data_IF_991772587803
#
_entry.id   IF_991772587803
#
_cell.length_a   1.000
_cell.length_b   1.000
_cell.length_c   1.000
_cell.angle_alpha   90.00
_cell.angle_beta   90.00
_cell.angle_gamma   90.00
#
_symmetry.space_group_name_H-M   'P 1'
#
loop_
_entity.id
_entity.type
_entity.pdbx_description
1 polymer ?
#
# COMPACT_ATOMS: atom_id res chain seq x y z
N UNK A 1 -28.45 -2.33 -35.18
CA UNK A 1 -28.81 -2.70 -33.49
C UNK A 1 -27.82 -3.05 -32.70
N UNK A 2 -27.26 -3.79 -33.23
CA UNK A 2 -25.95 -4.52 -32.56
C UNK A 2 -25.19 -3.45 -31.65
N UNK A 3 -24.86 -2.65 -32.69
CA UNK A 3 -23.69 -1.64 -32.42
C UNK A 3 -23.65 -1.17 -31.30
N UNK A 4 -25.23 -0.68 -31.69
CA UNK A 4 -26.02 0.37 -30.39
C UNK A 4 -25.99 -0.25 -28.72
N UNK A 5 -26.45 -1.72 -28.89
CA UNK A 5 -26.54 -2.42 -27.64
C UNK A 5 -25.00 -2.52 -27.12
N UNK A 6 -24.22 -2.65 -27.77
CA UNK A 6 -22.68 -2.94 -27.30
C UNK A 6 -22.30 -1.41 -26.99
N UNK A 7 -22.80 -0.40 -27.12
CA UNK A 7 -22.53 0.87 -27.13
C UNK A 7 -23.38 1.30 -25.68
N UNK A 8 -24.73 0.88 -25.15
CA UNK A 8 -25.28 1.14 -24.50
C UNK A 8 -24.73 0.47 -23.56
N UNK A 9 -24.59 -1.19 -23.12
CA UNK A 9 -23.95 -1.96 -22.18
C UNK A 9 -22.39 -1.05 -21.89
N UNK A 10 -21.46 -0.47 -22.42
CA UNK A 10 -20.46 0.07 -22.27
C UNK A 10 -20.83 1.01 -21.20
N UNK A 11 -21.62 1.81 -21.28
CA UNK A 11 -22.15 2.99 -20.49
C UNK A 11 -22.87 2.81 -19.19
N UNK A 12 -23.78 1.17 -19.23
CA UNK A 12 -24.21 0.52 -17.83
C UNK A 12 -23.04 -0.12 -17.13
N UNK A 13 -21.81 -0.70 -17.84
CA UNK A 13 -20.61 -1.20 -17.17
C UNK A 13 -20.38 0.02 -16.50
N UNK A 14 -20.11 1.20 -17.23
CA UNK A 14 -19.04 2.62 -16.41
C UNK A 14 -20.19 2.90 -15.32
N UNK A 15 -21.35 2.77 -14.99
CA UNK A 15 -22.13 3.53 -13.91
C UNK A 15 -22.31 1.78 -13.66
N UNK A 16 -22.79 0.73 -13.51
CA UNK A 16 -22.96 -0.19 -12.54
C UNK A 16 -21.76 -0.47 -12.12
N UNK A 17 -20.54 -0.63 -12.24
CA UNK A 17 -19.08 -0.59 -11.79
C UNK A 17 -18.64 0.62 -11.11
N UNK A 18 -19.65 1.32 -10.85
CA UNK A 18 -18.92 2.40 -10.15
C UNK A 18 -17.90 3.66 -10.35
N UNK A 19 -16.74 2.99 -11.59
CA UNK A 19 -16.10 3.93 -11.50
C UNK A 19 -15.77 5.47 -11.18
N UNK A 20 -16.88 5.63 -11.55
CA UNK A 20 -15.99 7.19 -10.55
C UNK A 20 -15.95 7.73 -9.45
N UNK A 21 -16.39 6.34 -8.74
CA UNK A 21 -15.61 6.22 -6.92
C UNK A 21 -14.15 5.39 -7.33
N UNK A 22 -13.62 4.32 -8.08
CA UNK A 22 -12.97 3.49 -8.36
C UNK A 22 -11.78 4.56 -8.74
N UNK A 23 -11.42 5.06 -9.72
CA UNK A 23 -10.88 5.91 -10.37
C UNK A 23 -10.29 6.81 -9.03
N UNK A 24 -10.92 7.69 -8.33
CA UNK A 24 -10.06 8.43 -7.40
C UNK A 24 -9.53 7.55 -6.36
N UNK A 25 -10.41 6.43 -5.87
CA UNK A 25 -9.59 5.85 -4.86
C UNK A 25 -8.32 4.89 -5.13
N UNK A 26 -8.23 4.48 -6.14
CA UNK A 26 -7.01 3.46 -6.89
C UNK A 26 -5.64 5.06 -7.01
N UNK A 27 -6.23 5.93 -7.61
CA UNK A 27 -5.26 6.89 -7.55
C UNK A 27 -4.66 7.87 -5.77
N UNK A 28 -5.74 7.71 -5.07
CA UNK A 28 -5.49 8.01 -4.07
C UNK A 28 -4.62 7.60 -3.05
N UNK A 29 -4.64 5.87 -3.53
CA UNK A 29 -4.05 4.65 -2.85
C UNK A 29 -2.61 4.68 -3.33
N UNK A 30 -2.31 4.57 -4.68
CA UNK A 30 -1.64 4.49 -5.33
C UNK A 30 -0.13 5.54 -4.77
N UNK A 31 -1.20 7.20 -4.56
CA UNK A 31 -0.18 7.96 -4.69
C UNK A 31 0.20 8.14 -3.43
N UNK A 32 -0.50 7.66 -2.25
CA UNK A 32 -0.26 7.87 -0.56
C UNK A 32 0.70 6.82 -0.84
N UNK A 33 0.42 5.63 -1.23
CA UNK A 33 1.71 4.47 -0.87
C UNK A 33 2.83 4.62 -1.88
N UNK A 34 3.22 5.43 -2.98
CA UNK A 34 4.38 5.81 -3.34
C UNK A 34 6.03 5.92 -2.35
N UNK A 35 5.23 7.41 -1.84
CA UNK A 35 6.84 7.60 -0.97
C UNK A 35 7.04 6.32 0.05
N UNK A 36 5.84 5.73 0.10
CA UNK A 36 6.31 4.35 1.51
C UNK A 36 7.30 3.05 0.41
N UNK A 37 6.88 2.78 -0.90
CA UNK A 37 7.38 1.75 -1.23
C UNK A 37 8.54 1.80 -2.59
N UNK A 38 9.34 3.15 -2.04
CA UNK A 38 10.36 3.16 -2.43
C UNK A 38 11.41 2.42 -2.12
N UNK A 39 12.34 1.55 -3.06
CA UNK A 39 13.63 0.84 -2.53
C UNK A 39 14.51 1.35 -1.21
N UNK A 40 14.89 2.85 -1.47
CA UNK A 40 15.14 3.33 0.02
C UNK A 40 14.36 3.31 1.39
N UNK A 41 13.28 3.75 0.85
CA UNK A 41 12.04 3.33 2.04
C UNK A 41 11.75 2.19 2.94
N UNK A 42 11.98 0.49 1.79
CA UNK A 42 12.22 -0.17 2.52
C UNK A 42 13.31 -0.15 3.15
N UNK A 43 14.13 -0.26 2.14
CA UNK A 43 15.80 -0.80 3.36
C UNK A 43 15.90 -0.47 4.54
N UNK A 44 15.34 1.13 4.61
CA UNK A 44 15.57 2.17 5.89
C UNK A 44 14.15 1.27 6.57
N UNK A 45 13.05 1.01 6.30
CA UNK A 45 12.25 -0.04 7.36
C UNK A 45 12.72 -1.33 7.67
N UNK A 46 13.51 -2.18 6.86
CA UNK A 46 14.08 -2.98 7.43
C UNK A 46 15.51 -2.85 8.27
N UNK A 47 16.17 -1.87 8.34
CA UNK A 47 16.91 -1.30 9.12
C UNK A 47 16.56 -0.76 10.44
N UNK A 48 15.37 -0.19 10.46
CA UNK A 48 14.84 0.14 12.07
C UNK A 48 14.47 -0.89 12.46
N UNK A 49 13.82 -2.22 11.49
CA UNK A 49 13.13 -3.12 12.64
C UNK A 49 14.53 -3.94 12.60
N UNK A 50 15.86 -4.35 12.25
CA UNK A 50 17.30 -4.95 12.81
C UNK A 50 17.40 -4.23 13.82
N UNK A 51 17.21 -2.98 13.67
CA UNK A 51 17.77 -2.10 14.98
C UNK A 51 16.87 -2.46 16.33
N UNK A 52 15.70 -2.30 16.52
CA UNK A 52 14.68 -2.90 17.71
C UNK A 52 14.99 -4.54 18.00
N UNK A 53 15.17 -5.42 17.00
CA UNK A 53 15.77 -6.75 17.29
C UNK A 53 17.42 -6.79 18.10
N UNK A 54 18.01 -6.14 17.44
CA UNK A 54 19.25 -5.78 18.12
C UNK A 54 19.00 -4.95 19.73
N UNK A 55 18.24 -4.34 20.00
CA UNK A 55 17.86 -3.44 21.15
C UNK A 55 17.32 -4.77 22.22
N UNK A 56 16.44 -5.46 21.43
CA UNK A 56 15.61 -6.69 22.79
C UNK A 56 17.02 -7.72 22.60
N UNK A 57 17.34 -8.35 22.03
CA UNK A 57 18.83 -9.01 22.28
C UNK A 57 19.62 -8.58 23.04
N UNK A 58 20.17 -7.18 22.63
CA UNK A 58 21.22 -6.73 23.94
C UNK A 58 20.56 -6.29 25.15
N UNK A 59 19.41 -5.88 25.19
CA UNK A 59 19.21 -5.47 26.27
C UNK A 59 18.79 -6.91 27.38
N UNK A 60 18.22 -7.70 26.57
CA UNK A 60 18.35 -9.29 27.52
C UNK A 60 19.35 -10.16 27.90
N UNK A 61 20.14 -9.69 27.03
CA UNK A 61 21.55 -10.58 27.08
C UNK A 61 22.45 -9.94 27.84
N UNK A 62 22.62 -8.54 27.83
CA UNK A 62 23.81 -7.73 27.96
C UNK A 62 23.30 -6.81 28.88
N UNK A 63 22.25 -5.95 28.58
CA UNK A 63 21.99 -4.57 29.69
C UNK A 63 21.73 -5.20 31.06
N UNK A 64 20.61 -5.81 31.19
CA UNK A 64 19.89 -6.41 32.14
C UNK A 64 20.96 -7.07 33.06
N UNK A 65 21.72 -8.44 32.62
CA UNK A 65 22.94 -8.85 33.84
C UNK A 65 23.39 -7.74 33.84
N UNK A 66 24.54 -6.77 33.18
CA UNK A 66 25.55 -5.55 33.09
C UNK A 66 24.91 -4.80 34.76
N UNK A 67 23.65 -4.31 34.42
CA UNK A 67 22.80 -2.90 35.76
C UNK A 67 22.43 -4.03 36.56
N UNK A 68 22.09 -5.43 36.72
CA UNK A 68 21.70 -5.83 37.78
C UNK A 68 22.89 -6.15 38.83
N UNK A 69 24.17 -6.54 38.26
CA UNK A 69 25.45 -6.86 38.72
C UNK A 69 26.05 -5.25 39.05
N UNK A 70 25.71 -4.41 38.54
CA UNK A 70 26.63 -3.27 39.25
C UNK A 70 25.24 -2.50 40.05
N UNK A 71 23.70 -3.12 40.39
CA UNK A 71 23.10 -2.48 41.20
C UNK A 71 22.87 -3.07 42.49
N UNK A 72 23.21 -4.51 42.37
CA UNK A 72 23.65 -5.60 43.40
C UNK A 72 22.83 -6.03 43.34
N UNK A 73 21.62 -6.39 42.66
CA UNK A 73 20.18 -7.06 42.15
C UNK A 73 20.29 -8.27 41.62
N UNK A 74 19.76 -9.10 41.48
CA UNK A 74 19.23 -10.09 40.68
C UNK A 74 18.45 -9.78 39.28
N UNK A 75 18.47 -10.29 38.14
CA UNK A 75 17.96 -10.53 36.93
C UNK A 75 16.06 -9.92 37.31
N UNK A 76 15.88 -11.27 37.90
CA UNK A 76 14.32 -11.23 38.58
C UNK A 76 13.98 -9.73 39.41
N UNK A 77 14.83 -9.37 40.56
CA UNK A 77 14.52 -8.11 41.35
C UNK A 77 14.65 -6.70 39.83
N UNK A 78 15.51 -6.97 39.21
CA UNK A 78 15.70 -5.71 38.06
C UNK A 78 14.80 -5.93 37.22
N UNK A 79 14.12 -6.76 37.01
CA UNK A 79 12.89 -6.63 36.18
C UNK A 79 11.29 -6.77 37.58
N UNK A 80 11.51 -7.11 37.79
CA UNK A 80 10.36 -6.28 38.99
C UNK A 80 10.67 -5.03 39.39
N UNK A 81 11.45 -4.48 39.59
CA UNK A 81 11.76 -2.94 39.57
C UNK A 81 11.87 -1.58 38.18
N UNK A 82 12.01 -2.85 37.04
CA UNK A 82 11.53 -1.77 36.06
C UNK A 82 10.08 -1.99 35.97
N UNK A 83 9.34 -3.35 36.03
CA UNK A 83 8.17 -3.20 36.31
C UNK A 83 7.56 -2.36 37.05
N UNK A 84 7.79 -2.14 38.57
CA UNK A 84 7.67 -1.17 39.25
C UNK A 84 7.59 0.56 38.72
N UNK A 85 8.84 0.91 38.71
CA UNK A 85 8.89 2.10 38.13
C UNK A 85 9.20 2.14 36.99
N UNK A 86 9.17 1.56 36.12
CA UNK A 86 9.26 2.31 34.59
C UNK A 86 7.98 0.91 33.99
N UNK A 87 6.62 1.40 34.03
CA UNK A 87 5.73 0.40 33.43
C UNK A 87 5.92 0.53 31.89
N UNK A 88 6.21 1.71 31.19
CA UNK A 88 6.13 1.94 29.88
C UNK A 88 7.17 0.81 28.83
N UNK A 89 8.55 0.76 30.25
CA UNK A 89 9.45 0.32 29.27
C UNK A 89 9.07 -1.70 28.90
N UNK A 90 8.59 -1.28 30.23
CA UNK A 90 8.20 -2.98 30.93
C UNK A 90 7.18 -3.58 29.74
N UNK A 91 5.91 -2.70 29.38
CA UNK A 91 5.45 -3.21 28.68
C UNK A 91 5.53 -2.74 27.50
N UNK A 92 6.36 -2.01 26.41
CA UNK A 92 7.52 -2.07 25.49
C UNK A 92 8.37 -3.23 25.22
N UNK A 93 8.90 -3.76 25.85
CA UNK A 93 9.60 -4.46 26.33
C UNK A 93 8.76 -6.13 25.93
N UNK A 94 8.21 -6.26 26.77
CA UNK A 94 6.84 -7.04 26.38
C UNK A 94 6.33 -7.31 25.03
N UNK A 95 5.72 -6.32 24.38
CA UNK A 95 5.43 -6.06 23.17
C UNK A 95 6.32 -6.50 21.90
N UNK A 96 7.67 -5.64 21.97
CA UNK A 96 9.00 -6.36 20.94
C UNK A 96 8.89 -7.81 20.05
N UNK A 97 8.67 -8.86 20.97
CA UNK A 97 8.74 -10.14 20.48
C UNK A 97 8.07 -10.57 19.51
N UNK A 98 6.40 -9.96 19.45
CA UNK A 98 5.12 -9.70 18.37
C UNK A 98 5.42 -8.69 17.16
N UNK A 99 5.64 -7.48 18.04
CA UNK A 99 5.76 -6.58 16.97
C UNK A 99 6.70 -6.83 16.07
N UNK A 100 8.26 -7.18 16.63
CA UNK A 100 9.22 -7.13 15.38
C UNK A 100 8.79 -8.31 13.97
N UNK A 101 8.48 -9.47 14.17
CA UNK A 101 8.12 -10.29 13.30
C UNK A 101 7.01 -9.95 12.72
N UNK A 102 5.70 -9.26 13.29
CA UNK A 102 5.04 -8.94 12.52
C UNK A 102 5.12 -7.51 11.53
N UNK A 103 6.04 -6.28 11.74
CA UNK A 103 6.32 -5.73 11.10
C UNK A 103 7.39 -5.91 10.07
N UNK A 104 7.85 -6.92 10.29
CA UNK A 104 9.13 -7.37 9.33
C UNK A 104 8.18 -8.46 8.22
N UNK A 105 7.43 -9.27 8.42
CA UNK A 105 6.63 -9.54 7.73
C UNK A 105 5.61 -8.75 6.69
N UNK A 106 4.96 -7.72 7.69
CA UNK A 106 4.54 -6.08 6.46
C UNK A 106 5.42 -6.46 5.46
N UNK A 107 7.13 -5.68 6.22
CA UNK A 107 7.63 -4.73 5.36
C UNK A 107 8.47 -5.66 4.34
N UNK A 108 8.27 -7.14 4.53
CA UNK A 108 8.65 -7.97 3.75
C UNK A 108 7.32 -8.28 2.68
N UNK A 109 6.08 -8.57 2.80
CA UNK A 109 5.31 -8.52 1.96
C UNK A 109 5.25 -7.08 0.93
N UNK A 110 5.15 -6.09 1.71
CA UNK A 110 5.40 -4.23 0.71
C UNK A 110 6.50 -4.71 -0.47
N UNK A 111 7.81 -5.25 -0.29
CA UNK A 111 8.83 -5.64 -0.36
C UNK A 111 8.36 -6.14 -1.92
N UNK A 112 8.26 -7.24 -1.54
CA UNK A 112 7.54 -8.20 -2.73
C UNK A 112 6.51 -7.88 -3.60
N UNK A 113 5.53 -7.01 -3.26
CA UNK A 113 4.33 -6.18 -3.65
C UNK A 113 5.28 -4.95 -5.02
N UNK A 114 6.73 -4.50 -4.35
CA UNK A 114 6.79 -3.29 -4.95
C UNK A 114 6.80 -3.58 -6.55
N UNK A 115 7.42 -4.49 -7.28
CA UNK A 115 6.67 -4.37 -8.72
C UNK A 115 5.23 -4.47 -9.72
N UNK A 116 4.46 -5.21 -8.64
CA UNK A 116 3.06 -5.23 -8.84
C UNK A 116 2.68 -3.55 -8.81
N UNK A 117 3.18 -2.82 -7.61
CA UNK A 117 2.66 -1.40 -7.31
C UNK A 117 3.08 -0.99 -8.43
N UNK A 118 4.44 -0.94 -8.99
CA UNK A 118 4.99 -0.10 -10.19
C UNK A 118 4.05 -0.36 -11.33
N UNK A 119 3.90 -1.63 -11.74
CA UNK A 119 2.84 -2.02 -12.71
C UNK A 119 1.76 -1.03 -12.72
N UNK A 120 0.94 -1.00 -11.64
CA UNK A 120 -0.38 -0.82 -10.90
C UNK A 120 -0.45 0.70 -11.26
N UNK A 121 1.10 1.84 -10.70
CA UNK A 121 0.91 3.24 -10.77
C UNK A 121 1.15 3.57 -12.40
N UNK A 122 0.99 2.84 -13.17
CA UNK A 122 1.13 2.95 -14.57
C UNK A 122 0.01 3.14 -15.72
N UNK A 123 -0.54 2.66 -14.47
CA UNK A 123 -2.19 3.25 -14.92
C UNK A 123 -2.74 4.28 -15.12
N UNK A 124 -3.50 4.73 -15.99
CA UNK A 124 -3.34 4.11 -17.33
C UNK A 124 -2.07 4.87 -18.13
N UNK A 125 -1.50 5.63 -17.85
CA UNK A 125 -0.13 6.37 -17.90
C UNK A 125 0.24 7.08 -17.27
N UNK A 126 1.50 7.22 -16.95
CA UNK A 126 1.91 8.45 -15.96
C UNK A 126 1.61 9.64 -15.88
N UNK A 127 0.84 9.99 -17.50
CA UNK A 127 0.45 11.34 -17.38
C UNK A 127 -0.92 11.54 -17.41
N UNK A 128 -1.48 10.30 -17.01
CA UNK A 128 -3.28 10.48 -17.00
C UNK A 128 -4.04 10.46 -15.94
N UNK A 129 -4.61 10.94 -15.21
CA UNK A 129 -4.94 10.48 -14.05
C UNK A 129 -6.07 9.11 -14.06
N UNK A 130 -5.99 8.31 -12.85
CA UNK A 130 -7.00 7.15 -12.99
C UNK A 130 -8.43 7.78 -12.97
N UNK A 131 -9.05 9.33 -12.86
CA UNK A 131 -9.76 9.51 -12.68
C UNK A 131 -9.92 9.68 -14.37
N UNK A 132 -9.68 10.02 -15.21
CA UNK A 132 -9.55 9.58 -16.61
C UNK A 132 -10.68 8.61 -17.36
N UNK A 133 -10.23 7.32 -17.23
CA UNK A 133 -10.86 6.19 -17.10
C UNK A 133 -11.84 6.01 -17.24
N UNK A 134 -13.01 6.40 -16.47
CA UNK A 134 -14.61 6.53 -16.19
C UNK A 134 -15.04 7.01 -17.41
N UNK A 135 -14.21 8.06 -17.76
CA UNK A 135 -14.82 9.19 -18.63
C UNK A 135 -14.53 8.73 -20.08
N UNK A 136 -13.57 8.15 -20.24
CA UNK A 136 -12.92 7.24 -21.62
C UNK A 136 -13.79 6.22 -21.69
N UNK A 137 -14.24 5.64 -20.91
CA UNK A 137 -15.31 4.43 -20.92
C UNK A 137 -16.52 4.71 -21.04
N UNK A 138 -17.26 5.91 -20.47
CA UNK A 138 -18.30 6.36 -20.77
C UNK A 138 -18.29 7.04 -22.23
N UNK A 139 -17.74 7.99 -22.76
CA UNK A 139 -17.50 8.54 -23.94
C UNK A 139 -17.62 7.59 -24.96
N UNK A 140 -16.60 6.20 -24.90
CA UNK A 140 -16.46 5.27 -25.80
C UNK A 140 -17.81 4.63 -25.92
N UNK A 141 -18.80 4.51 -24.92
CA UNK A 141 -19.71 3.79 -24.81
C UNK A 141 -21.39 4.86 -25.86
N UNK A 142 -20.78 6.35 -25.08
CA UNK A 142 -21.54 7.12 -26.11
C UNK A 142 -21.60 7.26 -27.62
N UNK A 143 -19.89 7.23 -28.02
CA UNK A 143 -20.08 7.15 -29.46
C UNK A 143 -20.30 6.18 -30.23
N UNK A 144 -19.98 4.75 -29.28
CA UNK A 144 -19.95 3.47 -30.48
C UNK A 144 -21.86 3.62 -30.10
N UNK A 145 -22.83 3.90 -29.63
CA UNK A 145 -24.29 4.05 -29.32
C UNK A 145 -24.36 4.85 -30.49
N UNK A 146 -23.93 6.43 -30.42
CA UNK A 146 -24.26 7.48 -31.77
C UNK A 146 -23.96 6.73 -33.04
N UNK A 147 -22.90 5.89 -33.54
CA UNK A 147 -22.59 4.95 -34.14
C UNK A 147 -23.59 4.27 -35.00
N UNK A 148 -23.61 3.04 -33.69
CA UNK A 148 -24.71 2.31 -33.73
C UNK A 148 -26.15 3.15 -34.71
N UNK A 149 -26.34 4.33 -34.03
CA UNK A 149 -27.64 4.90 -34.62
C UNK A 149 -27.34 5.50 -35.78
N UNK A 150 -26.60 6.14 -36.38
CA UNK A 150 -26.13 6.39 -38.00
C UNK A 150 -26.44 5.98 -38.89
N UNK A 151 -25.70 4.99 -38.15
CA UNK A 151 -25.64 3.28 -39.06
C UNK A 151 -27.36 2.68 -39.43
N UNK A 152 -28.14 3.45 -38.54
CA UNK A 152 -29.59 2.84 -39.29
C UNK A 152 -30.17 4.10 -40.43
N UNK A 153 -29.49 5.14 -40.44
CA UNK A 153 -29.29 6.06 -41.89
C UNK A 153 -28.33 5.73 -43.24
N UNK A 154 -26.80 5.42 -42.69
CA UNK A 154 -26.30 4.99 -43.65
C UNK A 154 -25.57 4.14 -43.21
N UNK A 155 -25.76 2.84 -43.18
CA UNK A 155 -25.18 1.49 -43.24
C UNK A 155 -23.67 1.66 -43.48
N UNK A 156 -23.15 2.08 -44.63
CA UNK A 156 -21.64 2.19 -45.26
C UNK A 156 -20.78 2.69 -44.38
N UNK A 157 -21.19 4.30 -44.05
CA UNK A 157 -20.36 5.25 -43.33
C UNK A 157 -20.65 5.11 -41.76
N UNK A 158 -21.73 4.13 -41.17
CA UNK A 158 -21.55 3.80 -39.82
C UNK A 158 -20.98 2.85 -39.61
N UNK A 159 -20.98 1.90 -40.84
CA UNK A 159 -19.58 0.77 -40.38
C UNK A 159 -18.57 1.12 -40.38
N UNK A 160 -18.17 1.99 -41.77
CA UNK A 160 -16.34 2.65 -41.62
C UNK A 160 -16.35 3.40 -40.57
N UNK A 161 -17.17 4.10 -39.46
CA UNK A 161 -17.14 4.68 -38.21
C UNK A 161 -16.60 3.42 -36.99
N UNK A 162 -17.74 2.70 -37.37
CA UNK A 162 -17.78 1.74 -36.32
C UNK A 162 -16.51 0.48 -36.35
N UNK A 163 -15.90 0.39 -37.65
CA UNK A 163 -14.89 -0.74 -37.58
C UNK A 163 -13.77 0.21 -36.92
N UNK A 164 -13.52 1.28 -37.57
CA UNK A 164 -12.20 2.36 -37.12
C UNK A 164 -12.22 2.07 -35.41
N UNK A 165 -13.64 2.82 -34.82
CA UNK A 165 -13.81 2.69 -33.50
C UNK A 165 -13.86 1.68 -32.96
N UNK A 166 -14.02 0.74 -33.17
CA UNK A 166 -13.75 -0.54 -32.45
C UNK A 166 -12.60 -1.49 -32.45
N UNK A 167 -12.02 -1.24 -34.00
CA UNK A 167 -10.53 -1.07 -33.72
C UNK A 167 -9.56 -0.93 -33.27
N UNK A 168 -9.68 0.90 -32.77
CA UNK A 168 -8.99 1.75 -31.14
C UNK A 168 -9.40 1.10 -30.17
N UNK A 169 -10.93 0.97 -29.84
CA UNK A 169 -11.17 0.46 -28.35
C UNK A 169 -10.52 -0.95 -28.14
N UNK A 170 -9.86 -1.90 -29.14
CA UNK A 170 -9.29 -3.17 -28.90
C UNK A 170 -7.66 -2.64 -29.01
N UNK A 171 -7.13 -1.68 -29.74
CA UNK A 171 -5.57 -1.98 -29.78
C UNK A 171 -5.47 -0.73 -29.08
N UNK A 172 -5.96 0.42 -28.47
CA UNK A 172 -5.40 1.29 -27.55
C UNK A 172 -4.96 0.18 -25.78
N UNK A 173 -5.96 -0.21 -25.45
CA UNK A 173 -5.33 -1.06 -24.69
C UNK A 173 -4.30 -2.18 -24.43
N UNK A 174 -4.40 -2.72 -25.56
CA UNK A 174 -3.07 -3.60 -25.71
C UNK A 174 -1.65 -2.61 -25.93
N UNK A 175 -2.04 -1.77 -26.90
CA UNK A 175 -0.72 -0.80 -27.13
C UNK A 175 0.26 -0.23 -25.65
N UNK A 176 -1.15 0.16 -24.33
CA UNK A 176 -0.57 0.80 -23.36
C UNK A 176 -0.59 -0.51 -22.37
N UNK A 177 -0.62 -1.90 -22.99
CA UNK A 177 -0.25 -3.07 -21.79
C UNK A 177 -1.23 -2.91 -20.65
N UNK A 178 -2.36 -2.28 -20.74
CA UNK A 178 -3.54 -2.06 -19.95
C UNK A 178 -3.82 -3.99 -19.06
N UNK A 179 -4.08 -4.55 -20.32
CA UNK A 179 -4.63 -6.13 -19.60
C UNK A 179 -3.93 -6.53 -18.24
N UNK A 180 -2.27 -6.02 -19.19
CA UNK A 180 -1.23 -7.10 -18.06
C UNK A 180 -0.88 -6.06 -16.55
N UNK A 181 -1.33 -4.60 -16.65
CA UNK A 181 -1.49 -3.83 -15.94
C UNK A 181 -2.45 -3.86 -14.80
N UNK A 182 -3.26 -4.57 -15.33
CA UNK A 182 -4.99 -4.67 -14.55
C UNK A 182 -4.95 -6.06 -13.89
N UNK A 183 -4.08 -6.83 -14.27
CA UNK A 183 -3.69 -7.98 -13.81
C UNK A 183 -3.25 -7.66 -12.83
N UNK A 184 -2.03 -6.98 -12.92
CA UNK A 184 -0.83 -6.69 -11.99
C UNK A 184 -1.49 -6.34 -10.35
N UNK A 185 -2.20 -5.11 -11.13
CA UNK A 185 -3.34 -4.23 -9.90
C UNK A 185 -4.00 -5.48 -9.14
N UNK A 186 -4.95 -6.15 -9.73
CA UNK A 186 -6.13 -6.82 -9.29
C UNK A 186 -4.98 -8.21 -8.30
N UNK A 187 -4.28 -8.86 -8.36
CA UNK A 187 -3.21 -9.47 -7.86
C UNK A 187 -2.16 -8.52 -6.64
N UNK A 188 -1.77 -7.30 -7.01
CA UNK A 188 -1.31 -6.78 -5.63
C UNK A 188 -2.93 -6.51 -4.65
N UNK A 189 -3.70 -6.36 -5.06
CA UNK A 189 -5.03 -6.40 -4.35
C UNK A 189 -5.56 -7.60 -3.51
N UNK A 190 -5.24 -8.79 -4.34
CA UNK A 190 -4.92 -10.15 -3.56
C UNK A 190 -4.28 -9.80 -2.59
N UNK A 191 -3.05 -9.53 -2.45
CA UNK A 191 -2.02 -9.91 -1.66
C UNK A 191 -2.33 -9.18 -0.72
N UNK A 192 -2.49 -7.50 -0.78
CA UNK A 192 -2.81 -7.18 0.43
C UNK A 192 -3.84 -7.65 1.72
N UNK A 193 -4.67 -8.05 0.87
CA UNK A 193 -5.94 -8.26 1.63
C UNK A 193 -5.72 -8.96 2.85
N UNK A 194 -5.18 -9.45 3.18
CA UNK A 194 -4.57 -10.35 4.37
C UNK A 194 -4.21 -9.20 5.52
N UNK A 195 -3.45 -8.15 5.01
CA UNK A 195 -3.17 -7.43 5.74
C UNK A 195 -3.78 -6.18 6.00
N UNK A 196 -4.39 -6.08 4.94
CA UNK A 196 -5.29 -4.48 4.71
C UNK A 196 -6.59 -4.80 5.76
N UNK A 197 -6.26 -4.39 7.00
CA UNK A 197 -7.66 -4.77 7.61
C UNK A 197 -7.69 -3.85 8.99
N UNK A 198 -8.93 -3.25 9.56
CA UNK A 198 -9.20 -2.26 10.40
C UNK A 198 -8.36 -2.93 11.73
N UNK A 199 -8.65 -4.13 11.66
CA UNK A 199 -7.81 -4.45 12.67
C UNK A 199 -6.11 -4.40 13.53
N UNK A 200 -5.97 -4.82 11.72
CA UNK A 200 -4.17 -4.39 11.68
C UNK A 200 -3.43 -3.37 11.98
N UNK A 201 -4.12 -2.54 11.29
CA UNK A 201 -4.05 -0.55 11.63
C UNK A 201 -4.41 -0.27 13.24
N UNK A 202 -5.36 -0.47 13.94
CA UNK A 202 -5.31 -0.46 15.23
C UNK A 202 -4.49 -1.06 16.11
N UNK A 203 -3.92 -2.42 15.63
CA UNK A 203 -2.74 -2.92 16.46
C UNK A 203 -1.93 -2.20 16.36
N UNK A 204 -1.46 -1.95 15.27
CA UNK A 204 0.08 -1.45 14.62
C UNK A 204 0.02 0.02 15.13
N UNK A 205 -1.16 0.60 15.49
CA UNK A 205 -1.38 1.89 16.43
C UNK A 205 -1.16 1.78 17.87
N UNK A 206 -1.83 1.21 18.18
CA UNK A 206 -1.24 0.50 19.64
C UNK A 206 -0.07 0.37 20.09
N UNK A 207 0.46 -0.98 19.60
CA UNK A 207 1.79 -0.93 19.16
C UNK A 207 2.81 -0.14 19.16
N UNK A 208 2.60 0.40 18.15
CA UNK A 208 3.68 1.95 18.16
C UNK A 208 3.85 2.72 19.25
N UNK A 209 2.00 3.15 20.21
CA UNK A 209 2.20 3.76 20.79
C UNK A 209 2.68 3.21 21.96
N UNK A 210 2.99 2.29 22.58
CA UNK A 210 3.35 1.21 23.81
C UNK A 210 4.90 1.40 23.24
N UNK A 211 5.32 1.33 21.96
CA UNK A 211 7.15 1.70 21.86
C UNK A 211 7.40 2.45 21.91
N UNK A 212 6.79 3.80 21.13
CA UNK A 212 6.56 5.04 22.03
C UNK A 212 6.64 5.77 23.31
N UNK A 213 5.67 5.28 23.65
CA UNK A 213 5.58 5.65 25.40
C UNK A 213 6.80 4.77 26.06
N UNK A 214 7.48 3.90 25.60
CA UNK A 214 8.76 2.80 25.79
C UNK A 214 9.70 3.85 25.73
N UNK A 215 10.15 4.21 24.94
CA UNK A 215 11.31 4.75 24.05
C UNK A 215 11.15 6.20 24.90
N UNK A 216 10.33 7.07 25.34
CA UNK A 216 10.00 8.06 26.11
C UNK A 216 10.16 7.96 27.58
N UNK A 217 9.61 6.98 28.14
CA UNK A 217 9.84 6.61 29.35
C UNK A 217 11.71 6.32 29.95
N UNK A 218 12.01 5.52 29.05
CA UNK A 218 13.35 5.06 28.52
C UNK A 218 14.93 6.17 28.82
N UNK A 219 14.21 7.30 27.92
CA UNK A 219 15.09 8.57 27.66
C UNK A 219 14.90 9.50 28.52
N UNK A 220 13.86 9.68 29.24
CA UNK A 220 13.72 10.84 30.38
C UNK A 220 13.54 10.49 31.44
N UNK A 221 13.08 9.17 31.99
CA UNK A 221 12.66 8.84 33.15
C UNK A 221 14.14 7.40 33.71
N UNK A 222 13.85 6.88 33.01
CA UNK A 222 15.00 5.18 33.72
C UNK A 222 16.25 5.43 32.98
N UNK A 223 16.51 6.01 32.34
CA UNK A 223 18.29 6.58 32.21
C UNK A 223 18.71 7.61 33.02
N UNK A 224 18.31 8.91 33.35
CA UNK A 224 18.79 9.24 34.67
C UNK A 224 18.37 8.87 35.70
N UNK A 225 17.82 8.00 36.02
CA UNK A 225 17.22 7.28 37.12
C UNK A 225 18.78 6.44 37.31
N UNK A 226 18.87 5.27 36.51
CA UNK A 226 19.63 5.07 36.58
C UNK A 226 21.50 5.44 36.45
N UNK A 227 21.47 6.64 36.31
CA UNK A 227 22.92 7.10 36.23
C UNK A 227 22.59 7.94 37.85
N UNK A 228 21.66 8.32 38.60
CA UNK A 228 21.87 8.72 39.56
C UNK A 228 21.79 7.43 40.60
N UNK A 229 21.63 6.54 40.14
CA UNK A 229 21.75 5.02 41.28
C UNK A 229 23.09 4.57 40.96
N UNK A 230 23.90 4.57 39.76
CA UNK A 230 25.15 4.51 39.50
C UNK A 230 26.39 5.57 39.92
N UNK A 231 25.88 6.27 39.97
CA UNK A 231 26.63 7.71 40.53
C UNK A 231 27.28 7.86 39.14
N UNK A 232 26.43 8.14 37.99
CA UNK A 232 27.43 8.39 36.67
C UNK A 232 26.65 10.04 36.13
N UNK A 233 27.53 11.01 35.93
CA UNK A 233 26.51 11.50 34.99
C UNK A 233 25.89 11.25 33.66
N UNK A 234 25.12 11.87 32.97
CA UNK A 234 24.72 11.97 32.09
C UNK A 234 25.66 11.47 30.74
N UNK A 235 26.36 12.00 30.57
CA UNK A 235 27.71 11.83 29.91
C UNK A 235 28.49 10.54 29.76
N UNK A 236 28.72 10.08 31.12
CA UNK A 236 29.28 9.02 31.75
C UNK A 236 28.81 7.68 30.85
N UNK A 237 27.12 7.71 31.39
CA UNK A 237 26.34 7.06 31.61
C UNK A 237 26.28 6.68 30.18
N UNK A 238 25.97 7.69 28.91
CA UNK A 238 25.79 7.88 27.42
C UNK A 238 27.01 7.05 26.56
N UNK A 239 28.12 7.28 27.82
CA UNK A 239 29.71 6.46 26.94
C UNK A 239 29.68 5.66 27.68
N UNK A 240 29.11 4.86 28.63
CA UNK A 240 29.09 3.71 29.05
C UNK A 240 27.96 2.77 28.12
N UNK A 241 26.99 3.52 27.55
CA UNK A 241 26.13 2.64 26.63
C UNK A 241 26.53 2.47 25.38
N UNK A 242 27.20 3.80 24.93
CA UNK A 242 27.71 3.52 23.68
C UNK A 242 28.49 2.32 23.64
N UNK A 243 29.54 1.92 24.73
CA UNK A 243 30.94 1.41 24.73
C UNK A 243 30.36 -0.16 25.09
N UNK A 244 29.51 -0.61 25.39
CA UNK A 244 28.81 -1.64 25.91
C UNK A 244 27.22 -2.11 25.87
N UNK A 245 26.87 -1.24 25.13
CA UNK A 245 25.43 -1.12 24.63
C UNK A 245 25.54 -0.66 23.52
N UNK A 246 25.46 -0.92 21.93
CA UNK A 246 26.19 -0.34 21.03
C UNK A 246 24.33 -0.03 20.16
N UNK A 247 23.76 -0.61 20.59
CA UNK A 247 22.39 -1.44 19.98
C UNK A 247 21.49 -0.36 20.29
N UNK A 248 21.19 -0.05 21.73
CA UNK A 248 20.71 0.70 22.90
C UNK A 248 20.83 1.97 22.26
N UNK A 249 22.09 2.08 22.26
CA UNK A 249 22.71 3.76 22.54
C UNK A 249 22.34 4.19 20.74
N UNK A 250 22.55 3.86 20.02
CA UNK A 250 21.98 3.83 18.81
C UNK A 250 20.26 3.74 18.30
N UNK A 251 19.85 3.29 18.96
CA UNK A 251 17.95 2.93 18.89
C UNK A 251 17.32 4.29 19.85
N UNK A 252 18.10 4.56 20.84
CA UNK A 252 18.15 5.80 21.57
C UNK A 252 18.16 6.97 20.85
N UNK A 253 19.14 7.14 19.71
CA UNK A 253 19.54 8.45 18.76
C UNK A 253 17.85 7.86 17.62
N UNK A 254 17.85 6.95 16.73
CA UNK A 254 17.26 6.66 15.63
C UNK A 254 15.77 6.62 16.25
N UNK A 255 15.17 5.92 17.20
CA UNK A 255 13.77 5.57 17.49
C UNK A 255 13.04 6.84 17.25
N UNK A 256 13.44 8.00 17.50
CA UNK A 256 12.27 8.93 17.04
C UNK A 256 12.11 8.99 15.76
N UNK A 257 12.81 9.64 14.94
CA UNK A 257 12.66 9.28 13.52
C UNK A 257 11.67 7.76 12.72
N UNK A 258 12.04 6.67 13.24
CA UNK A 258 11.71 4.89 12.48
C UNK A 258 10.33 5.25 13.39
N UNK A 259 9.81 5.54 14.33
CA UNK A 259 8.51 6.10 15.15
C UNK A 259 7.37 6.81 13.98
N UNK A 260 8.00 8.07 13.93
CA UNK A 260 8.00 8.63 12.73
C UNK A 260 7.43 8.21 11.82
N UNK A 261 8.33 7.48 11.03
CA UNK A 261 8.39 6.74 9.71
C UNK A 261 7.72 5.48 9.65
N UNK A 262 7.23 4.71 10.99
CA UNK A 262 6.31 3.58 10.99
C UNK A 262 4.59 4.10 10.93
N UNK A 263 4.74 5.34 11.96
CA UNK A 263 3.30 5.92 11.91
C UNK A 263 3.07 6.59 10.92
N UNK A 264 3.75 7.12 10.00
CA UNK A 264 3.81 7.74 8.68
C UNK A 264 2.90 6.22 7.81
N UNK A 265 3.58 5.13 7.82
CA UNK A 265 3.10 4.21 6.98
C UNK A 265 1.68 3.78 7.68
N UNK A 266 1.56 3.56 9.06
CA UNK A 266 0.45 2.66 9.58
C UNK A 266 -1.01 4.05 9.07
N UNK A 267 -0.46 5.48 9.24
CA UNK A 267 -1.55 6.42 8.34
C UNK A 267 -1.88 6.73 6.92
N UNK A 268 -0.82 5.90 6.57
CA UNK A 268 -1.27 5.63 4.75
C UNK A 268 -2.50 4.21 4.42
N UNK A 269 -1.74 3.90 5.38
CA UNK A 269 -3.19 2.21 5.41
C UNK A 269 -4.26 2.89 5.91
N UNK A 270 -4.07 3.66 7.40
CA UNK A 270 -5.29 4.31 7.87
C UNK A 270 -6.42 5.15 6.65
N UNK A 271 -5.82 5.96 6.14
CA UNK A 271 -6.85 6.52 5.47
C UNK A 271 -6.91 5.97 3.95
N UNK A 272 -6.72 5.21 3.44
CA UNK A 272 -6.55 3.96 2.25
C UNK A 272 -7.71 2.91 2.78
N UNK A 273 -7.84 2.56 3.64
CA UNK A 273 -8.82 1.52 4.39
C UNK A 273 -10.46 1.90 3.54
N UNK A 274 -11.32 2.91 3.51
CA UNK A 274 -12.46 2.94 2.21
C UNK A 274 -11.55 3.34 0.93
N UNK A 275 -10.46 3.66 0.51
CA UNK A 275 -10.33 3.59 -0.74
C UNK A 275 -10.41 2.48 -1.30
N UNK A 276 -9.03 1.72 -0.48
CA UNK A 276 -9.19 -0.11 -0.52
C UNK A 276 -10.68 -0.74 -0.80
N UNK A 277 -11.61 -0.46 -0.03
CA UNK A 277 -12.67 -1.42 0.09
C UNK A 277 -13.62 -1.09 -1.06
N UNK A 278 -13.59 0.60 -1.47
CA UNK A 278 -13.50 0.84 -2.94
C UNK A 278 -13.51 0.38 -4.11
N UNK A 279 -11.86 -0.21 -4.01
CA UNK A 279 -11.44 -1.18 -4.96
C UNK A 279 -11.64 -2.96 -5.50
N UNK A 280 -11.92 -3.38 -3.98
CA UNK A 280 -12.16 -4.56 -3.54
C UNK A 280 -12.80 -5.55 -4.54
N UNK A 281 -14.40 -4.72 -4.73
CA UNK A 281 -14.76 -5.83 -5.40
C UNK A 281 -15.08 -5.50 -7.28
N UNK A 282 -13.73 -4.91 -7.45
CA UNK A 282 -13.93 -4.52 -9.15
C UNK A 282 -12.74 -4.88 -9.35
N UNK A 283 -12.77 -5.89 -10.50
CA UNK A 283 -11.67 -6.76 -11.44
C UNK A 283 -11.22 -5.86 -12.29
N UNK A 284 -9.92 -5.32 -12.28
CA UNK A 284 -9.71 -3.71 -13.15
C UNK A 284 -9.41 -4.99 -14.44
N UNK A 285 -8.75 -6.42 -14.62
CA UNK A 285 -8.46 -7.12 -15.40
C UNK A 285 -9.61 -7.33 -16.43
N UNK A 286 -11.00 -8.05 -15.98
CA UNK A 286 -12.11 -8.41 -16.29
C UNK A 286 -12.81 -7.15 -16.89
N UNK A 287 -12.64 -5.52 -16.75
CA UNK A 287 -13.07 -4.40 -16.85
C UNK A 287 -12.19 -4.33 -18.33
N UNK A 288 -10.99 -4.50 -18.56
CA UNK A 288 -10.13 -4.53 -20.00
C UNK A 288 -10.70 -5.31 -20.69
N UNK A 289 -10.66 -6.23 -20.59
CA UNK A 289 -11.45 -7.55 -21.12
C UNK A 289 -12.77 -6.96 -21.84
N UNK A 290 -13.43 -6.80 -21.03
CA UNK A 290 -15.01 -6.03 -21.59
C UNK A 290 -15.33 -5.13 -22.62
N UNK A 291 -13.86 -4.24 -21.98
CA UNK A 291 -13.84 -2.93 -23.43
C UNK A 291 -13.22 -3.38 -24.49
N UNK A 292 -12.22 -4.48 -24.27
CA UNK A 292 -11.67 -4.75 -25.66
C UNK A 292 -12.23 -5.83 -26.48
N UNK A 293 -12.95 -6.55 -25.53
CA UNK A 293 -14.10 -7.78 -26.46
C UNK A 293 -15.40 -6.66 -27.19
N UNK A 294 -15.95 -5.27 -26.51
CA UNK A 294 -17.00 -4.94 -27.44
C UNK A 294 -16.23 -4.06 -28.13
N UNK A 295 -14.83 -3.81 -28.55
CA UNK A 295 -14.37 -2.90 -29.26
C UNK A 295 -14.40 -4.24 -30.19
N UNK A 296 -13.73 -5.04 -30.33
CA UNK A 296 -13.54 -6.52 -31.29
C UNK A 296 -15.06 -6.60 -31.96
N UNK A 297 -16.14 -6.69 -31.09
CA UNK A 297 -17.47 -6.79 -31.56
C UNK A 297 -17.86 -5.61 -32.51
N UNK A 298 -17.44 -4.35 -32.44
CA UNK A 298 -18.18 -3.26 -32.75
C UNK A 298 -17.17 -3.26 -33.82
N UNK A 299 -16.09 -3.53 -34.04
CA UNK A 299 -15.02 -3.91 -35.28
C UNK A 299 -15.63 -4.88 -36.07
N UNK A 300 -15.83 -5.98 -36.12
CA UNK A 300 -16.47 -6.99 -36.13
C UNK A 300 -18.20 -6.41 -36.89
N UNK A 301 -18.98 -6.16 -36.51
CA UNK A 301 -19.76 -5.77 -36.28
C UNK A 301 -20.31 -4.40 -37.50
N UNK A 302 -19.09 -3.54 -37.39
CA UNK A 302 -18.57 -2.57 -38.61
C UNK A 302 -18.29 -3.09 -40.01
N UNK A 303 -17.40 -4.46 -40.14
CA UNK A 303 -16.84 -4.70 -41.19
C UNK A 303 -17.97 -5.63 -41.53
N UNK A 304 -18.86 -6.17 -41.29
CA UNK A 304 -19.92 -6.96 -41.58
C UNK A 304 -20.85 -6.20 -42.24
N UNK A 305 -21.65 -4.53 -41.63
CA UNK A 305 -22.35 -3.42 -42.17
C UNK A 305 -21.59 -3.08 -43.65
N UNK A 306 -19.97 -2.97 -43.91
CA UNK A 306 -20.15 -2.56 -45.45
C UNK A 306 -19.82 -3.32 -46.16
N UNK A 307 -19.37 -4.68 -46.09
CA UNK A 307 -19.74 -5.99 -46.88
C UNK A 307 -21.19 -5.97 -47.61
N UNK A 308 -22.25 -6.42 -46.69
CA UNK A 308 -23.34 -6.37 -46.52
C UNK A 308 -24.08 -5.74 -47.06
N UNK A 309 -23.64 -3.60 -47.57
CA UNK A 309 -23.98 -2.55 -47.97
C UNK A 309 -23.29 -2.77 -49.21
N UNK A 310 -22.49 -3.43 -49.82
CA UNK A 310 -22.15 -3.26 -51.39
C UNK A 310 -23.17 -4.14 -52.35
N UNK A 311 -23.81 -5.23 -51.88
CA UNK A 311 -24.15 -6.16 -52.13
C UNK A 311 -25.99 -5.99 -52.17
N UNK A 312 -26.26 -4.61 -51.79
CA UNK A 312 -27.10 -3.59 -52.26
C UNK A 312 -27.05 -2.58 -53.24
#
# INVERSE_FOLDING_TARGET
>A
MLIMVVGAGLVALTLISNLFAVGPAFENLITDFRPALTEQSIKTAHADIAGLSAVQTEFSTKLVPALSQQLKMTPEQFNGFVSQNFPKVAAGMGALPTAIPTFDGLINTLDQQRPLFASADAIPTESLPATTVPWALLGAGILVFLIGLAALRSPKAGGAAALVVGLLLLVVPLALSLPGKAADADQLNANLKPIYTQALVDNAKGGLATIGAMGTEMGTTMLPALATQLKMTPEQLQTFLGANFPATAQALQTMPASLERFNGLVKVFDNNLSNYETLKPVGLARLILIWMVSGGLVAALGAVSIVTARRE
#
